data_IF_193411503468
#
_entry.id   IF_193411503468
#
_cell.length_a   1.000
_cell.length_b   1.000
_cell.length_c   1.000
_cell.angle_alpha   90.00
_cell.angle_beta   90.00
_cell.angle_gamma   90.00
#
_symmetry.space_group_name_H-M   'P 1'
#
loop_
_entity.id
_entity.type
_entity.pdbx_description
1 polymer ?
#
# COMPACT_ATOMS: atom_id res chain seq x y z
N UNK A 1 -3.37 -10.09 -11.69
CA UNK A 1 -3.61 -9.06 -13.01
C UNK A 1 -3.79 -7.47 -12.71
N UNK A 2 -3.38 -6.44 -13.75
CA UNK A 2 -3.19 -5.32 -13.77
C UNK A 2 -3.94 -4.69 -12.72
N UNK A 3 -5.90 -4.89 -13.26
CA UNK A 3 -6.59 -4.53 -12.55
C UNK A 3 -6.35 -4.34 -10.90
N UNK A 4 -6.26 -5.13 -10.52
CA UNK A 4 -5.96 -4.66 -9.04
C UNK A 4 -5.34 -3.83 -8.66
N UNK A 5 -3.57 -3.87 -9.10
CA UNK A 5 -3.07 -2.47 -9.02
C UNK A 5 -3.75 -1.69 -9.60
N UNK A 6 -4.30 -1.55 -10.47
CA UNK A 6 -4.70 0.06 -10.28
C UNK A 6 -5.86 0.55 -9.72
N UNK A 7 -6.45 -0.47 -9.30
CA UNK A 7 -7.83 -0.39 -8.39
C UNK A 7 -7.20 0.27 -7.12
N UNK A 8 -6.15 -0.41 -6.86
CA UNK A 8 -5.36 0.01 -5.26
C UNK A 8 -4.29 1.05 -5.65
N UNK A 9 -3.71 1.90 -6.74
CA UNK A 9 -3.45 2.96 -6.88
C UNK A 9 -4.27 4.00 -7.42
N UNK A 10 -5.54 3.78 -7.65
CA UNK A 10 -6.91 4.99 -7.55
C UNK A 10 -7.59 4.77 -6.03
N UNK A 11 -7.27 3.93 -5.36
CA UNK A 11 -7.65 4.17 -3.57
C UNK A 11 -6.38 4.50 -2.95
N UNK A 12 -5.42 4.06 -3.31
CA UNK A 12 -3.75 4.51 -2.25
C UNK A 12 -4.09 6.05 -2.88
N UNK A 13 -3.34 6.82 -3.94
CA UNK A 13 -3.37 8.06 -4.62
C UNK A 13 -3.92 9.27 -3.85
N UNK A 14 -5.36 8.79 -4.11
CA UNK A 14 -5.74 10.72 -3.25
C UNK A 14 -5.60 10.32 -1.85
N UNK A 15 -5.89 9.01 -0.72
CA UNK A 15 -5.44 9.29 0.62
C UNK A 15 -4.20 9.56 1.15
N UNK A 16 -3.03 8.96 -0.04
CA UNK A 16 -1.97 9.65 0.09
C UNK A 16 -1.56 11.12 -0.31
N UNK A 17 -2.21 11.73 -1.18
CA UNK A 17 -1.94 13.31 -1.78
C UNK A 17 -2.95 14.10 -0.48
N UNK A 18 -4.32 13.76 -0.02
CA UNK A 18 -4.07 14.58 1.41
C UNK A 18 -3.79 13.89 2.86
N UNK A 19 -3.06 13.38 2.93
CA UNK A 19 -2.07 12.20 4.44
C UNK A 19 -0.80 12.82 4.45
N UNK A 20 -0.13 12.82 3.41
CA UNK A 20 0.99 13.12 3.00
C UNK A 20 1.35 14.51 3.63
N UNK A 21 2.08 15.14 4.57
CA UNK A 21 2.86 16.16 4.93
C UNK A 21 2.64 17.64 3.61
N UNK A 22 2.13 18.43 3.73
CA UNK A 22 2.30 19.19 2.52
C UNK A 22 3.26 19.71 1.71
N UNK A 23 4.23 19.40 2.90
CA UNK A 23 6.21 19.63 1.91
C UNK A 23 6.46 19.25 0.98
N UNK A 24 5.88 17.68 0.86
CA UNK A 24 6.27 16.81 -0.20
C UNK A 24 5.24 17.18 -1.56
N UNK A 25 6.08 17.99 -2.41
CA UNK A 25 5.30 17.91 -3.71
C UNK A 25 4.20 17.49 -4.34
N UNK A 26 3.27 17.89 -4.83
CA UNK A 26 2.00 16.67 -5.60
C UNK A 26 2.79 15.79 -6.68
N UNK A 27 3.56 16.27 -7.11
CA UNK A 27 4.62 15.28 -8.20
C UNK A 27 4.89 14.12 -7.25
N UNK A 28 5.77 13.95 -6.13
CA UNK A 28 6.24 13.08 -4.87
C UNK A 28 5.14 12.27 -4.64
N UNK A 29 4.24 12.99 -4.14
CA UNK A 29 3.11 12.01 -3.97
C UNK A 29 2.58 11.20 -4.43
N UNK A 30 2.23 11.53 -5.98
CA UNK A 30 1.70 10.86 -6.67
C UNK A 30 2.52 9.63 -6.86
N UNK A 31 4.10 9.94 -7.21
CA UNK A 31 5.10 9.19 -7.55
C UNK A 31 4.97 7.84 -6.82
N UNK A 32 4.90 9.05 -5.11
CA UNK A 32 5.07 7.74 -3.82
C UNK A 32 3.84 6.75 -3.79
N UNK A 33 2.90 7.33 -4.55
CA UNK A 33 1.78 6.18 -4.42
C UNK A 33 2.02 4.93 -5.46
N UNK A 34 2.56 5.30 -6.54
CA UNK A 34 2.63 4.10 -7.73
C UNK A 34 3.89 3.63 -7.34
N UNK A 35 4.90 3.95 -6.90
CA UNK A 35 5.99 3.37 -6.33
C UNK A 35 5.96 2.40 -5.27
N UNK A 36 5.81 3.29 -4.31
CA UNK A 36 4.94 2.01 -3.03
C UNK A 36 4.22 0.84 -3.01
N UNK A 37 3.43 0.77 -3.99
CA UNK A 37 2.53 -0.54 -4.50
C UNK A 37 3.06 -1.06 -5.77
N UNK A 38 4.04 -0.45 -6.00
CA UNK A 38 4.72 -1.01 -7.54
C UNK A 38 6.01 -2.22 -6.91
N UNK A 39 6.46 -2.27 -5.58
CA UNK A 39 7.61 -2.60 -4.69
C UNK A 39 6.71 -3.60 -4.02
N UNK A 40 5.13 -3.04 -3.05
CA UNK A 40 4.70 -4.56 -2.40
C UNK A 40 3.76 -5.44 -3.45
N UNK A 41 3.08 -4.97 -4.35
CA UNK A 41 2.22 -5.44 -5.30
C UNK A 41 2.99 -6.80 -5.66
N UNK A 42 4.02 -6.91 -6.21
CA UNK A 42 4.46 -8.03 -6.75
C UNK A 42 5.00 -9.05 -5.64
N UNK A 43 5.36 -8.66 -4.48
CA UNK A 43 5.50 -9.44 -3.61
C UNK A 43 4.41 -10.12 -2.63
N UNK A 44 3.64 -9.23 -2.82
CA UNK A 44 2.28 -10.28 -1.97
C UNK A 44 1.32 -10.92 -3.31
N UNK A 45 1.60 -11.01 -4.46
CA UNK A 45 0.79 -11.88 -5.59
C UNK A 45 1.36 -13.17 -5.96
N UNK A 46 2.84 -12.54 -6.08
CA UNK A 46 3.57 -13.86 -6.28
C UNK A 46 4.68 -14.48 -5.79
N UNK A 47 5.14 -13.80 -4.18
CA UNK A 47 5.92 -14.36 -3.23
C UNK A 47 4.72 -15.10 -2.12
N UNK A 48 4.46 -13.99 -1.67
CA UNK A 48 3.39 -14.48 -0.40
C UNK A 48 2.59 -16.05 -0.91
N UNK A 49 1.46 -16.09 -2.20
CA UNK A 49 0.90 -17.26 -2.18
C UNK A 49 1.51 -18.43 -2.23
N UNK A 50 3.21 -18.24 -2.64
CA UNK A 50 4.07 -19.38 -2.56
C UNK A 50 4.74 -20.14 -1.56
N UNK A 51 4.59 -19.06 -0.89
CA UNK A 51 5.68 -19.53 0.63
C UNK A 51 3.95 -19.86 1.79
N UNK A 52 3.02 -19.45 1.14
CA UNK A 52 1.99 -19.86 2.17
C UNK A 52 0.48 -21.14 1.28
N UNK A 53 1.53 -21.42 0.33
CA UNK A 53 0.92 -22.53 -0.29
C UNK A 53 0.47 -24.07 0.82
N UNK A 54 -1.00 -24.32 0.93
CA UNK A 54 -1.86 -25.39 2.30
C UNK A 54 -2.08 -24.58 2.84
N UNK A 55 -2.10 -22.77 3.18
CA UNK A 55 -2.36 -22.25 4.66
C UNK A 55 -3.56 -21.55 3.73
N UNK A 56 -4.98 -21.95 5.06
CA UNK A 56 -6.12 -21.13 4.52
C UNK A 56 -5.95 -19.56 4.16
N UNK A 57 -6.52 -18.98 3.27
CA UNK A 57 -6.98 -17.97 2.47
C UNK A 57 -7.28 -16.19 3.55
N UNK A 58 -7.45 -16.69 5.08
CA UNK A 58 -7.24 -15.70 6.13
C UNK A 58 -6.19 -15.47 6.67
N UNK A 59 -5.21 -16.82 6.67
CA UNK A 59 -3.42 -16.39 7.17
C UNK A 59 -2.87 -15.89 5.93
N UNK A 60 -3.10 -16.12 4.53
CA UNK A 60 -2.85 -15.40 3.57
C UNK A 60 -3.14 -13.73 3.74
N UNK A 61 -4.29 -13.39 3.71
CA UNK A 61 -5.07 -11.99 3.73
C UNK A 61 -4.27 -11.31 4.77
N UNK A 62 -4.09 -11.75 6.19
CA UNK A 62 -3.60 -11.36 7.62
C UNK A 62 -2.58 -11.33 6.94
N UNK A 63 -1.46 -11.92 6.83
CA UNK A 63 -0.38 -11.64 6.96
C UNK A 63 0.10 -10.82 5.58
N UNK A 64 -0.73 -10.47 4.33
CA UNK A 64 -0.54 -9.28 3.59
C UNK A 64 -0.60 -8.03 4.02
N UNK A 65 -2.12 -7.40 4.76
CA UNK A 65 -2.34 -6.80 5.50
C UNK A 65 -1.65 -5.88 6.42
N UNK A 66 -0.38 -7.01 7.18
CA UNK A 66 0.48 -6.64 7.51
C UNK A 66 1.80 -5.98 6.93
N UNK A 67 2.34 -6.83 6.22
CA UNK A 67 3.11 -6.60 5.25
C UNK A 67 3.36 -5.98 4.22
N UNK A 68 2.66 -5.25 3.40
CA UNK A 68 2.14 -4.18 2.60
C UNK A 68 2.22 -3.24 3.57
N UNK A 69 1.67 -2.67 4.47
CA UNK A 69 1.71 -1.00 5.07
C UNK A 69 3.14 -1.33 5.58
N UNK A 70 3.63 -2.51 6.21
CA UNK A 70 5.46 -1.97 6.56
C UNK A 70 6.50 -1.85 5.71
N UNK A 71 6.15 -2.83 4.71
CA UNK A 71 7.09 -2.51 3.50
C UNK A 71 6.99 -1.09 2.75
N UNK A 72 5.99 -0.35 2.62
CA UNK A 72 5.55 0.55 2.28
C UNK A 72 6.00 1.51 3.28
N UNK A 73 6.30 1.75 4.72
CA UNK A 73 6.43 2.34 5.51
C UNK A 73 7.88 2.70 5.25
N UNK A 74 8.48 1.55 5.02
CA UNK A 74 9.72 1.22 5.17
C UNK A 74 10.48 1.87 3.96
N UNK A 75 9.99 1.22 2.80
CA UNK A 75 10.45 1.51 1.38
C UNK A 75 9.96 3.61 1.22
N UNK A 76 9.22 3.96 1.77
CA UNK A 76 9.04 5.37 2.15
C UNK A 76 10.06 6.00 2.86
N UNK A 77 10.30 5.37 3.86
CA UNK A 77 11.05 5.88 4.83
C UNK A 77 12.81 5.90 4.31
N UNK A 78 12.78 4.81 3.30
CA UNK A 78 14.18 5.09 2.59
C UNK A 78 14.42 5.98 1.63
N UNK A 79 13.34 6.11 0.91
CA UNK A 79 12.95 7.11 -0.10
C UNK A 79 13.11 8.36 0.79
N UNK A 80 13.16 8.92 1.58
CA UNK A 80 12.73 10.58 1.97
C UNK A 80 13.84 11.09 3.35
N UNK A 81 14.40 9.86 4.24
CA UNK A 81 15.27 9.65 5.37
C UNK A 81 16.45 11.02 4.64
N UNK A 82 16.62 11.24 3.55
CA UNK A 82 17.71 11.67 3.06
C UNK A 82 17.37 13.65 3.21
N UNK A 83 16.25 13.49 3.44
CA UNK A 83 15.67 14.87 2.93
C UNK A 83 15.05 14.92 4.45
N UNK A 84 15.99 16.11 4.72
CA UNK A 84 15.38 16.90 6.04
C UNK A 84 14.82 17.54 6.76
N UNK A 85 13.83 17.88 5.38
CA UNK A 85 12.24 19.02 5.57
C UNK A 85 11.19 18.72 6.23
N UNK A 86 11.21 16.95 6.88
CA UNK A 86 10.40 16.49 7.51
C UNK A 86 10.67 16.27 9.15
N UNK A 87 9.68 17.26 10.04
CA UNK A 87 9.08 16.94 11.13
C UNK A 87 9.37 15.40 11.36
N UNK A 88 9.42 15.14 12.82
CA UNK A 88 9.04 13.99 13.49
C UNK A 88 7.65 13.71 13.46
N UNK A 89 6.86 15.28 13.44
CA UNK A 89 5.35 14.85 13.62
C UNK A 89 4.54 14.66 11.83
N UNK A 90 5.31 15.56 11.30
CA UNK A 90 5.43 14.95 9.48
C UNK A 90 5.64 13.43 9.34
N UNK A 91 6.51 12.72 9.95
CA UNK A 91 6.26 11.70 9.61
C UNK A 91 5.63 10.86 10.59
N UNK A 92 5.18 10.82 11.27
CA UNK A 92 4.39 10.30 11.91
C UNK A 92 3.49 10.05 11.20
N UNK A 93 2.57 11.44 11.28
CA UNK A 93 1.54 11.64 10.06
C UNK A 93 1.64 11.14 8.43
N UNK A 94 2.74 10.87 8.02
CA UNK A 94 2.54 10.81 6.51
C UNK A 94 2.79 8.42 6.86
N UNK A 95 3.43 8.42 7.69
CA UNK A 95 3.48 6.43 7.96
C UNK A 95 2.14 6.38 7.88
N UNK A 96 1.29 6.87 8.78
CA UNK A 96 -0.23 6.85 9.32
C UNK A 96 -0.72 6.91 8.26
N UNK A 97 -0.56 8.29 7.42
CA UNK A 97 -1.62 7.84 5.97
C UNK A 97 -0.91 6.85 5.43
N UNK A 98 0.28 6.21 5.20
CA UNK A 98 0.23 5.06 3.95
C UNK A 98 -0.64 3.79 4.84
N UNK A 99 -0.20 3.58 5.75
CA UNK A 99 -0.80 2.35 6.69
C UNK A 99 -2.67 2.60 6.65
N UNK A 100 -3.44 3.54 6.24
CA UNK A 100 -4.61 3.92 6.17
C UNK A 100 -5.16 3.88 4.72
N UNK A 101 -4.29 3.89 3.62
CA UNK A 101 -3.90 4.07 2.39
C UNK A 101 -3.81 2.43 1.94
N UNK A 102 -3.26 1.66 2.76
CA UNK A 102 -2.67 -0.15 2.23
C UNK A 102 -4.18 -0.64 2.85
N UNK A 103 -4.80 -0.30 4.28
CA UNK A 103 -5.43 -0.81 4.41
C UNK A 103 -6.86 -0.49 3.58
N UNK A 104 -7.22 0.84 3.42
CA UNK A 104 -8.68 1.05 2.47
C UNK A 104 -8.18 0.43 1.38
N UNK A 105 -7.14 0.23 0.52
CA UNK A 105 -6.87 -0.73 -0.57
C UNK A 105 -7.25 -2.20 -0.48
N UNK A 106 -6.86 -2.83 0.58
CA UNK A 106 -6.77 -3.97 1.13
C UNK A 106 -8.75 -3.92 0.94
N UNK A 107 -8.88 -3.26 2.17
CA UNK A 107 -10.49 -3.44 2.22
C UNK A 107 -11.68 -3.21 0.85
N UNK A 108 -10.91 -2.43 -0.48
CA UNK A 108 -11.50 -2.11 -1.34
C UNK A 108 -11.73 -3.64 -2.18
N UNK A 109 -10.78 -3.75 -1.44
CA UNK A 109 -9.89 -5.43 -2.50
C UNK A 109 -11.15 -6.48 -2.03
N UNK A 110 -11.16 -6.22 -1.08
CA UNK A 110 -12.12 -7.57 -0.59
C UNK A 110 -13.46 -7.47 -0.67
N UNK A 111 -14.18 -6.13 -0.34
CA UNK A 111 -15.40 -5.80 -0.67
C UNK A 111 -15.85 -6.17 -2.34
N UNK A 112 -14.53 -6.12 -3.53
CA UNK A 112 -14.72 -6.13 -4.71
C UNK A 112 -14.95 -7.77 -5.19
N UNK A 113 -14.18 -8.38 -4.22
CA UNK A 113 -14.29 -10.03 -4.33
C UNK A 113 -15.21 -10.65 -3.75
N UNK A 114 -16.31 -10.17 -2.75
CA UNK A 114 -17.26 -10.48 -2.17
C UNK A 114 -18.15 -9.89 -3.07
N UNK A 115 -18.18 -9.35 -4.11
CA UNK A 115 -19.13 -8.71 -4.73
C UNK A 115 -19.08 -9.51 -6.06
N UNK A 116 -18.35 -11.01 -6.06
CA UNK A 116 -17.89 -11.36 -7.50
C UNK A 116 -17.40 -11.13 -8.95
N UNK A 117 -17.37 -9.55 -8.43
CA UNK A 117 -16.87 -8.70 -9.52
C UNK A 117 -15.57 -8.79 -10.48
N UNK A 118 -14.72 -9.83 -9.42
CA UNK A 118 -13.15 -10.55 -10.05
C UNK A 118 -13.52 -11.46 -9.11
N UNK A 119 -13.28 -12.67 -9.56
CA UNK A 119 -13.28 -14.53 -9.30
C UNK A 119 -11.80 -14.18 -9.64
N UNK A 120 -10.80 -13.50 -8.93
CA UNK A 120 -9.26 -13.48 -8.82
C UNK A 120 -8.96 -14.36 -7.42
N UNK A 121 -9.26 -15.21 -7.25
CA UNK A 121 -8.81 -15.90 -5.85
C UNK A 121 -8.98 -17.59 -6.11
#
# INVERSE_FOLDING_TARGET
MPFGYLLTILVETPILLVGLSPKISFKQKLLCGIWLTACTYPIVILVLPTLMNGFPRRQYLTVAETFAPIGECIIFWLAFRSKSFLSHTDWARCLIAIVIANLASFGAGEILNRCDWFGMF
#
